data_IF_966117135015
#
_entry.id   IF_966117135015
#
_cell.length_a   1.000
_cell.length_b   1.000
_cell.length_c   1.000
_cell.angle_alpha   90.00
_cell.angle_beta   90.00
_cell.angle_gamma   90.00
#
_symmetry.space_group_name_H-M   'P 1'
#
loop_
_entity.id
_entity.type
_entity.pdbx_description
1 polymer ?
#
# COMPACT_ATOMS: atom_id res chain seq x y z
N UNK A 1 8.26 18.85 10.69
CA UNK A 1 6.98 17.65 11.68
C UNK A 1 7.70 16.48 11.25
N UNK A 2 7.68 15.78 12.70
CA UNK A 2 8.01 14.25 12.59
C UNK A 2 6.23 13.70 11.61
N UNK A 3 6.47 12.69 10.90
CA UNK A 3 4.88 12.00 10.26
C UNK A 3 4.63 11.53 11.50
N UNK A 4 3.42 10.70 11.46
CA UNK A 4 2.97 9.81 12.03
C UNK A 4 2.63 8.63 11.88
N UNK A 5 2.95 7.27 12.44
CA UNK A 5 2.31 6.06 11.71
C UNK A 5 1.90 5.68 13.10
N UNK A 6 0.87 5.05 13.24
CA UNK A 6 0.52 3.99 14.80
C UNK A 6 0.47 3.01 14.02
N UNK A 7 0.86 1.87 15.17
CA UNK A 7 0.78 0.96 15.22
C UNK A 7 -0.09 0.10 16.41
N UNK A 8 -0.82 -0.69 15.92
CA UNK A 8 -2.40 -1.80 16.86
C UNK A 8 -1.65 -3.06 16.58
N UNK A 9 -1.59 -3.64 18.06
CA UNK A 9 -1.31 -5.43 18.24
C UNK A 9 -2.75 -5.58 17.80
N UNK A 10 -3.49 -6.47 17.41
CA UNK A 10 -4.32 -7.35 17.28
C UNK A 10 -4.56 -8.41 16.24
N UNK A 11 -4.64 -9.31 15.97
CA UNK A 11 -5.95 -10.07 14.73
C UNK A 11 -7.02 -9.61 14.31
N UNK A 12 -8.09 -9.15 14.76
CA UNK A 12 -9.26 -8.81 14.89
C UNK A 12 -9.04 -7.43 13.83
N UNK A 13 -9.11 -7.46 12.91
CA UNK A 13 -9.61 -6.28 11.69
C UNK A 13 -10.34 -5.69 11.68
N UNK A 14 -10.96 -5.57 11.72
CA UNK A 14 -12.62 -4.43 12.36
C UNK A 14 -11.78 -3.54 13.18
N UNK A 15 -11.33 -4.07 14.50
CA UNK A 15 -10.68 -3.23 15.64
C UNK A 15 -9.15 -2.64 15.06
N UNK A 16 -8.47 -3.27 14.30
CA UNK A 16 -7.20 -3.18 13.69
C UNK A 16 -7.42 -1.59 12.91
N UNK A 17 -8.04 -1.57 12.15
CA UNK A 17 -8.34 -0.82 10.87
C UNK A 17 -8.65 0.39 11.87
N UNK A 18 -10.08 0.10 12.47
CA UNK A 18 -10.54 1.68 13.42
C UNK A 18 -9.87 2.44 14.67
N UNK A 19 -8.92 1.29 14.76
CA UNK A 19 -7.99 1.63 16.00
C UNK A 19 -6.84 2.47 16.01
N UNK A 20 -6.30 1.81 14.16
CA UNK A 20 -4.95 2.66 13.93
C UNK A 20 -5.08 3.60 13.09
N UNK A 21 -6.58 3.99 12.27
CA UNK A 21 -6.93 5.32 11.94
C UNK A 21 -7.30 6.52 13.08
N UNK A 22 -7.82 5.80 14.27
CA UNK A 22 -8.27 6.77 15.17
C UNK A 22 -7.12 7.24 16.58
N UNK A 23 -6.04 6.81 16.06
CA UNK A 23 -4.67 7.02 16.87
C UNK A 23 -4.21 8.21 15.96
N UNK A 24 -3.76 8.50 14.56
CA UNK A 24 -3.68 9.80 13.84
C UNK A 24 -3.99 10.85 14.27
N UNK A 25 -5.40 11.04 14.43
CA UNK A 25 -6.51 12.05 15.27
C UNK A 25 -5.86 13.33 14.11
N UNK A 26 -6.47 12.48 12.88
CA UNK A 26 -6.56 13.24 11.55
C UNK A 26 -8.18 12.97 11.09
N UNK A 27 -9.17 13.72 10.30
CA UNK A 27 -9.51 13.22 9.37
C UNK A 27 -9.36 14.14 7.99
N UNK A 28 -9.05 13.01 7.02
CA UNK A 28 -8.52 14.05 6.08
C UNK A 28 -9.78 13.31 4.83
N UNK A 29 -10.66 12.97 5.12
CA UNK A 29 -11.71 12.33 3.95
C UNK A 29 -12.64 12.75 4.20
N UNK A 30 -13.08 13.71 5.02
CA UNK A 30 -14.48 14.31 5.57
C UNK A 30 -15.03 15.38 4.54
N UNK A 31 -16.11 14.93 4.13
CA UNK A 31 -16.63 15.85 2.79
C UNK A 31 -16.30 15.63 1.67
N UNK A 32 -15.32 14.51 1.32
CA UNK A 32 -14.25 14.78 0.00
C UNK A 32 -15.02 13.42 -0.54
N UNK A 33 -15.06 13.28 -2.17
CA UNK A 33 -14.87 11.87 -2.85
C UNK A 33 -13.34 11.34 -2.34
N UNK A 34 -13.74 9.90 -2.27
CA UNK A 34 -12.44 8.92 -1.52
C UNK A 34 -12.25 8.30 -2.45
N UNK A 35 -11.07 7.93 -3.68
CA UNK A 35 -11.04 7.07 -4.06
C UNK A 35 -9.80 5.62 -3.32
N UNK A 36 -10.61 4.80 -3.34
CA UNK A 36 -10.13 3.39 -2.51
C UNK A 36 -9.12 2.94 -3.25
N UNK A 37 -7.71 2.60 -2.84
CA UNK A 37 -7.04 1.59 -3.77
C UNK A 37 -6.84 0.37 -2.93
N UNK A 38 -6.93 -0.65 -3.02
CA UNK A 38 -6.73 -2.11 -2.44
C UNK A 38 -5.73 -2.72 -3.07
N UNK A 39 -5.23 -3.74 -2.32
CA UNK A 39 -4.12 -4.08 -2.68
C UNK A 39 -4.69 -5.61 -3.75
N UNK A 40 -5.46 -6.02 -5.12
CA UNK A 40 -5.98 -6.95 -5.68
C UNK A 40 -4.95 -7.75 -6.46
N UNK A 41 -3.73 -7.78 -6.37
CA UNK A 41 -2.69 -8.63 -7.53
C UNK A 41 -3.73 -9.38 -7.81
N UNK A 42 -4.28 -10.66 -7.80
CA UNK A 42 -4.88 -12.13 -7.85
C UNK A 42 -5.93 -12.48 -7.07
N UNK A 43 -6.66 -13.18 -7.03
CA UNK A 43 -7.52 -13.25 -6.16
C UNK A 43 -6.81 -14.18 -4.57
N UNK A 44 -5.84 -14.55 -4.58
CA UNK A 44 -4.93 -15.35 -3.24
C UNK A 44 -6.00 -14.22 -1.92
N UNK A 45 -5.29 -15.34 -0.98
CA UNK A 45 -5.99 -14.75 0.41
C UNK A 45 -4.43 -14.10 0.73
N UNK A 46 -5.27 -13.61 1.93
CA UNK A 46 -4.45 -12.35 2.40
C UNK A 46 -2.61 -13.26 3.08
N UNK A 47 -2.15 -12.21 3.22
CA UNK A 47 -1.37 -11.33 2.54
C UNK A 47 -0.67 -11.30 1.08
N UNK A 48 -1.65 -12.08 0.70
CA UNK A 48 -1.62 -12.54 -0.74
C UNK A 48 -2.11 -11.05 -1.85
N UNK A 49 -3.31 -10.53 -1.67
CA UNK A 49 -4.32 -9.52 -1.30
C UNK A 49 -4.47 -9.53 -0.18
N UNK A 50 -5.75 -8.22 0.05
CA UNK A 50 -6.41 -7.45 0.85
C UNK A 50 -7.17 -8.03 1.52
N UNK A 51 -7.40 -9.12 2.53
CA UNK A 51 -8.73 -9.51 3.35
C UNK A 51 -9.79 -8.67 3.20
N UNK A 52 -11.00 -9.45 2.65
CA UNK A 52 -12.51 -8.34 2.62
C UNK A 52 -12.56 -8.10 3.80
N UNK A 53 -12.50 -8.73 5.03
CA UNK A 53 -13.19 -7.37 6.65
C UNK A 53 -11.88 -6.68 6.61
N UNK A 54 -10.90 -6.49 6.85
CA UNK A 54 -10.21 -5.55 6.28
C UNK A 54 -10.62 -4.23 4.97
N UNK A 55 -11.28 -4.34 4.21
CA UNK A 55 -12.09 -3.56 2.97
C UNK A 55 -13.14 -3.52 3.48
N UNK A 56 -14.03 -3.82 4.07
CA UNK A 56 -15.57 -3.40 5.03
C UNK A 56 -15.10 -2.85 6.00
N UNK A 57 -14.22 -3.00 6.89
CA UNK A 57 -13.68 -2.35 8.25
C UNK A 57 -13.24 -0.85 7.52
N UNK A 58 -12.57 -1.22 6.60
CA UNK A 58 -12.22 0.69 6.09
C UNK A 58 -12.88 1.50 5.14
N UNK A 59 -13.80 0.41 4.29
CA UNK A 59 -15.29 1.31 3.77
C UNK A 59 -16.42 1.78 4.89
N UNK A 60 -16.73 0.91 6.10
CA UNK A 60 -17.40 1.59 7.42
C UNK A 60 -16.70 2.80 7.69
N UNK A 61 -15.29 2.88 8.10
CA UNK A 61 -14.70 3.48 8.84
C UNK A 61 -14.72 5.10 8.06
N UNK A 62 -14.64 4.79 6.83
CA UNK A 62 -14.49 6.02 5.45
C UNK A 62 -16.18 6.69 5.77
N UNK A 63 -16.89 6.07 5.63
CA UNK A 63 -18.45 6.47 5.71
C UNK A 63 -18.85 7.11 7.16
N UNK A 64 -18.03 6.61 8.36
CA UNK A 64 -18.25 7.14 9.66
C UNK A 64 -17.55 8.40 9.79
N UNK A 65 -16.28 8.71 9.31
CA UNK A 65 -15.62 9.96 9.12
C UNK A 65 -16.14 10.66 8.26
N UNK A 66 -17.10 10.37 7.26
CA UNK A 66 -18.01 11.50 6.25
C UNK A 66 -17.29 11.31 5.54
N UNK A 67 -16.34 10.82 4.40
CA UNK A 67 -16.36 10.71 3.12
C UNK A 67 -18.28 11.06 2.60
N UNK A 68 -18.03 11.62 1.06
CA UNK A 68 -18.90 12.16 0.83
C UNK A 68 -19.51 10.94 -0.04
N UNK A 69 -18.33 10.14 -0.74
CA UNK A 69 -18.79 8.82 -1.76
C UNK A 69 -17.22 8.19 -1.79
N UNK A 70 -17.24 6.85 -1.91
CA UNK A 70 -16.47 5.65 -1.96
C UNK A 70 -15.78 5.63 -3.36
N UNK A 71 -15.25 5.19 -4.14
CA UNK A 71 -14.77 4.67 -5.64
C UNK A 71 -13.91 3.63 -5.13
N UNK A 72 -13.73 2.55 -5.55
CA UNK A 72 -12.68 1.51 -5.25
C UNK A 72 -12.64 1.55 -6.72
N UNK A 73 -10.81 1.80 -7.10
CA UNK A 73 -10.14 1.41 -8.41
C UNK A 73 -9.32 0.57 -8.63
N UNK A 74 -9.17 -0.57 -8.93
CA UNK A 74 -8.14 -1.60 -9.35
C UNK A 74 -7.76 -1.89 -10.54
N UNK A 75 -6.40 -2.46 -10.92
CA UNK A 75 -6.15 -3.62 -11.85
C UNK A 75 -5.00 -4.43 -11.44
N UNK A 76 -5.67 -6.09 -11.57
CA UNK A 76 -4.94 -7.14 -10.84
C UNK A 76 -3.59 -7.29 -11.36
N UNK A 77 -3.26 -7.87 -11.30
CA UNK A 77 -1.86 -8.98 -12.06
C UNK A 77 -1.93 -9.32 -13.17
N UNK A 78 -0.77 -10.35 -13.72
CA UNK A 78 -1.29 -11.00 -15.01
C UNK A 78 -2.23 -12.05 -14.86
N UNK A 79 -1.96 -12.71 -13.55
CA UNK A 79 -2.74 -14.32 -13.64
C UNK A 79 -4.39 -14.33 -14.02
N UNK A 80 -4.76 -12.97 -14.16
CA UNK A 80 -6.55 -13.34 -14.05
C UNK A 80 -7.11 -11.74 -14.89
N UNK A 81 -7.95 -11.86 -15.29
CA UNK A 81 -8.66 -10.75 -15.39
C UNK A 81 -9.34 -9.65 -14.05
N UNK A 82 -8.69 -8.74 -14.00
CA UNK A 82 -9.06 -7.89 -12.86
C UNK A 82 -10.80 -8.24 -12.71
N UNK A 83 -11.69 -8.34 -13.44
CA UNK A 83 -12.89 -8.40 -13.11
C UNK A 83 -13.56 -9.59 -12.62
N UNK A 84 -12.70 -10.90 -13.07
CA UNK A 84 -12.74 -12.19 -11.98
C UNK A 84 -12.31 -12.15 -11.07
N UNK A 85 -10.86 -11.34 -10.42
CA UNK A 85 -10.38 -11.27 -9.10
C UNK A 85 -11.73 -10.49 -8.49
N UNK A 86 -12.44 -9.64 -8.90
CA UNK A 86 -12.76 -8.62 -8.11
C UNK A 86 -14.23 -9.76 -7.68
N UNK A 87 -14.59 -10.20 -8.69
CA UNK A 87 -16.24 -11.29 -8.43
C UNK A 87 -15.48 -12.60 -7.17
N UNK A 88 -14.27 -13.04 -7.71
CA UNK A 88 -13.67 -13.72 -6.47
C UNK A 88 -13.60 -13.74 -4.93
N UNK A 89 -13.26 -12.19 -4.86
CA UNK A 89 -13.28 -11.92 -4.00
C UNK A 89 -14.49 -10.93 -3.23
N UNK A 90 -15.51 -11.26 -3.89
CA UNK A 90 -16.94 -10.75 -3.53
C UNK A 90 -16.67 -9.38 -3.25
N UNK A 91 -16.26 -8.70 -4.26
CA UNK A 91 -16.04 -7.16 -4.21
C UNK A 91 -17.18 -6.32 -4.75
N UNK A 92 -18.22 -7.03 -5.81
CA UNK A 92 -19.55 -6.45 -6.21
C UNK A 92 -20.93 -6.45 -5.23
N UNK A 93 -20.74 -7.34 -4.82
CA UNK A 93 -21.52 -7.51 -2.82
C UNK A 93 -20.89 -6.99 -2.71
N UNK A 94 -20.08 -6.96 -2.24
CA UNK A 94 -19.17 -6.01 -0.60
C UNK A 94 -20.20 -4.18 -1.79
N UNK A 95 -19.63 -4.08 -2.21
CA UNK A 95 -19.97 -2.55 -3.18
C UNK A 95 -21.49 -2.78 -3.04
N UNK A 96 -22.40 -3.62 -3.32
CA UNK A 96 -23.71 -3.39 -3.05
C UNK A 96 -24.23 -2.96 -1.63
N UNK A 97 -23.85 -3.90 -0.77
CA UNK A 97 -23.89 -3.71 0.82
C UNK A 97 -23.92 -2.46 1.10
N UNK A 98 -22.90 -2.41 1.01
CA UNK A 98 -21.77 -0.73 1.83
C UNK A 98 -22.39 0.22 1.05
N UNK A 99 -22.95 0.19 -0.38
CA UNK A 99 -22.90 1.48 -1.04
C UNK A 99 -21.96 2.26 -1.24
N UNK A 100 -21.31 1.97 -2.24
CA UNK A 100 -19.76 2.22 -2.70
C UNK A 100 -19.87 1.61 -4.60
N UNK A 101 -18.61 2.88 -5.31
CA UNK A 101 -18.80 2.91 -6.82
C UNK A 101 -17.61 1.64 -6.99
N UNK A 102 -17.18 1.15 -7.75
CA UNK A 102 -16.37 -0.28 -8.65
C UNK A 102 -15.88 0.02 -9.34
N UNK A 103 -14.38 0.46 -10.48
CA UNK A 103 -14.36 1.21 -11.59
C UNK A 103 -12.74 0.01 -11.88
N UNK A 104 -13.46 -0.90 -12.79
CA UNK A 104 -12.24 -1.94 -13.32
C UNK A 104 -11.67 -0.89 -13.97
N UNK A 105 -10.34 -0.57 -13.86
CA UNK A 105 -9.18 0.01 -14.33
C UNK A 105 -8.46 -0.93 -15.74
N UNK A 106 -8.50 -2.12 -15.45
CA UNK A 106 -8.48 -3.22 -17.09
C UNK A 106 -9.11 -2.74 -18.12
N UNK A 107 -10.71 -2.79 -18.04
CA UNK A 107 -11.10 -1.97 -18.36
C UNK A 107 -11.78 -0.40 -19.27
N UNK A 108 -10.50 0.24 -18.65
CA UNK A 108 -10.89 1.79 -18.97
C UNK A 108 -10.42 2.03 -20.33
N UNK A 109 -11.44 2.93 -20.64
CA UNK A 109 -11.02 3.89 -22.18
C UNK A 109 -9.64 4.75 -22.28
N UNK A 110 -9.47 4.72 -23.16
CA UNK A 110 -7.89 5.74 -23.47
C UNK A 110 -8.41 7.30 -22.48
N UNK A 111 -9.70 7.98 -22.78
CA UNK A 111 -9.51 9.33 -21.71
C UNK A 111 -9.34 9.02 -20.55
N UNK A 112 -9.57 7.67 -19.76
CA UNK A 112 -9.42 7.47 -18.38
C UNK A 112 -7.98 7.66 -17.98
N UNK A 113 -7.03 7.72 -18.58
CA UNK A 113 -5.22 7.61 -18.26
C UNK A 113 -4.66 9.23 -18.41
N UNK A 114 -3.83 9.52 -18.19
CA UNK A 114 -2.96 10.67 -18.09
C UNK A 114 -1.75 10.15 -18.15
N UNK A 115 -0.53 11.16 -19.05
CA UNK A 115 0.55 10.44 -19.47
C UNK A 115 1.54 11.27 -18.47
N UNK A 116 2.23 10.35 -17.32
CA UNK A 116 3.28 10.93 -16.24
C UNK A 116 4.58 10.97 -16.86
N UNK A 117 5.39 11.68 -16.76
CA UNK A 117 6.76 11.68 -16.99
C UNK A 117 7.55 13.10 -15.58
N UNK A 118 8.16 11.89 -15.04
CA UNK A 118 8.45 12.39 -13.64
C UNK A 118 9.89 13.04 -14.15
N UNK A 119 10.09 13.89 -14.17
CA UNK A 119 11.65 14.50 -13.71
C UNK A 119 12.81 13.41 -13.36
N UNK A 120 13.79 13.02 -13.65
CA UNK A 120 14.62 12.21 -13.72
C UNK A 120 14.12 10.81 -13.65
N UNK A 121 13.49 10.35 -14.14
CA UNK A 121 12.99 9.17 -14.46
C UNK A 121 13.74 7.88 -14.75
N UNK A 122 13.55 6.62 -14.52
CA UNK A 122 14.31 5.61 -15.17
C UNK A 122 12.94 4.82 -16.04
N UNK A 123 11.94 5.63 -16.33
CA UNK A 123 10.93 4.64 -17.29
C UNK A 123 11.53 5.58 -18.49
N UNK A 124 11.44 4.97 -19.52
CA UNK A 124 11.71 5.71 -21.11
C UNK A 124 11.12 6.69 -21.44
N UNK A 125 9.93 6.88 -21.10
CA UNK A 125 8.94 7.42 -21.27
C UNK A 125 7.74 7.84 -20.59
N UNK A 126 7.81 7.74 -19.41
CA UNK A 126 7.27 7.87 -18.61
C UNK A 126 6.56 6.36 -18.10
N UNK A 127 4.95 6.55 -17.75
CA UNK A 127 3.89 5.90 -17.65
C UNK A 127 2.17 6.65 -18.23
N UNK A 128 1.82 5.21 -18.22
CA UNK A 128 0.09 6.03 -17.82
C UNK A 128 -0.62 5.84 -16.66
N UNK A 129 -1.29 6.60 -16.16
CA UNK A 129 -1.46 6.67 -14.67
C UNK A 129 -3.08 7.10 -15.07
N UNK A 130 -4.56 6.21 -13.93
CA UNK A 130 -5.39 6.71 -13.99
C UNK A 130 -6.31 8.14 -13.19
N UNK A 131 -6.64 8.45 -14.37
CA UNK A 131 -7.34 9.91 -13.83
C UNK A 131 -8.21 10.17 -12.61
N UNK A 132 -9.17 9.25 -12.66
CA UNK A 132 -9.68 9.19 -11.05
C UNK A 132 -8.87 8.69 -10.04
N UNK A 133 -7.59 8.51 -10.20
CA UNK A 133 -6.56 8.56 -8.95
C UNK A 133 -5.61 9.89 -8.44
N UNK A 134 -5.42 10.27 -10.39
CA UNK A 134 -4.62 11.14 -9.93
C UNK A 134 -4.87 12.68 -9.64
N UNK A 135 -6.63 12.82 -9.89
CA UNK A 135 -7.71 13.93 -9.62
C UNK A 135 -8.59 13.76 -8.42
N UNK A 136 -7.68 12.26 -7.61
CA UNK A 136 -8.85 12.35 -6.65
C UNK A 136 -9.08 14.01 -5.51
N UNK A 137 -10.33 13.57 -4.91
CA UNK A 137 -9.83 15.06 -3.92
C UNK A 137 -9.22 14.24 -2.57
N UNK A 138 -9.20 12.73 -2.45
CA UNK A 138 -8.51 11.80 -1.75
C UNK A 138 -8.62 10.35 -2.02
N UNK A 139 -7.09 10.19 -1.95
CA UNK A 139 -6.63 8.66 -1.91
C UNK A 139 -6.94 8.22 -0.76
N UNK A 140 -7.10 7.06 -0.87
CA UNK A 140 -6.97 6.12 0.70
C UNK A 140 -6.13 4.54 -0.02
N UNK A 141 -5.33 4.32 0.51
CA UNK A 141 -4.60 2.91 0.23
C UNK A 141 -4.81 1.79 1.41
N UNK A 142 -5.12 0.73 0.96
CA UNK A 142 -4.68 -0.31 1.64
C UNK A 142 -3.78 -1.68 1.17
N UNK A 143 -2.67 -1.98 1.90
CA UNK A 143 -1.69 -2.57 1.60
C UNK A 143 -1.82 -3.66 2.88
N UNK A 144 -0.61 -4.83 2.25
CA UNK A 144 -0.50 -5.81 2.79
C UNK A 144 0.96 -5.66 3.32
N UNK A 145 1.45 -6.34 4.29
CA UNK A 145 2.60 -6.86 4.93
C UNK A 145 3.20 -8.02 4.10
N UNK A 146 4.09 -7.91 3.56
CA UNK A 146 4.78 -9.18 2.51
C UNK A 146 6.19 -8.52 1.57
N UNK A 147 7.05 -9.70 1.40
CA UNK A 147 7.99 -9.77 0.69
C UNK A 147 7.62 -9.90 -0.82
N UNK A 148 8.81 -9.99 -1.94
CA UNK A 148 8.55 -10.04 -3.63
C UNK A 148 9.74 -10.73 -3.49
N UNK A 149 9.43 -11.96 -3.93
CA UNK A 149 10.24 -12.56 -5.45
C UNK A 149 10.70 -11.46 -6.14
N UNK A 150 10.20 -11.47 -7.62
CA UNK A 150 10.40 -11.00 -8.54
C UNK A 150 10.97 -10.02 -8.32
N UNK A 151 11.98 -9.66 -7.74
CA UNK A 151 13.09 -8.19 -7.82
C UNK A 151 12.68 -7.28 -7.10
N UNK A 152 10.99 -6.96 -6.86
CA UNK A 152 10.64 -5.89 -5.77
C UNK A 152 11.12 -5.75 -4.32
N UNK A 153 12.16 -6.81 -3.85
CA UNK A 153 11.75 -7.63 -2.67
C UNK A 153 11.00 -7.23 -1.79
N UNK A 154 10.06 -6.46 -1.74
CA UNK A 154 8.83 -6.13 -0.57
C UNK A 154 7.80 -5.76 -1.09
N UNK A 155 6.28 -5.85 -0.85
CA UNK A 155 4.91 -4.88 -1.48
C UNK A 155 4.23 -4.24 0.20
N UNK A 156 4.36 -3.07 -0.29
CA UNK A 156 4.09 -2.33 0.91
C UNK A 156 3.16 -1.24 0.17
N UNK A 157 3.28 -0.21 0.61
CA UNK A 157 2.30 0.68 -0.15
C UNK A 157 2.85 1.48 -0.93
N UNK A 158 4.01 1.71 -1.11
CA UNK A 158 4.75 1.90 -2.55
C UNK A 158 4.64 1.30 -3.73
N UNK A 159 4.95 -0.10 -3.10
CA UNK A 159 4.91 -1.49 -4.71
C UNK A 159 3.05 -1.45 -5.09
N UNK A 160 2.08 -0.80 -4.41
CA UNK A 160 1.16 -0.96 -4.36
C UNK A 160 0.51 -0.24 -5.95
N UNK A 161 0.85 1.13 -6.03
CA UNK A 161 0.74 1.86 -7.14
C UNK A 161 1.20 0.92 -8.57
N UNK A 162 2.02 -0.08 -8.82
CA UNK A 162 2.22 -0.79 -9.86
C UNK A 162 0.63 -1.28 -10.22
N UNK A 163 -0.45 -1.66 -9.12
CA UNK A 163 -1.49 -1.85 -9.74
C UNK A 163 -2.24 -0.68 -10.47
N UNK A 164 -1.95 0.21 -10.61
CA UNK A 164 -2.35 1.55 -11.54
C UNK A 164 -2.23 1.92 -12.68
N UNK A 165 -0.44 1.40 -12.88
CA UNK A 165 -0.10 1.89 -14.81
C UNK A 165 -1.18 0.33 -15.16
N UNK A 166 -1.80 0.45 -16.76
CA UNK A 166 -2.07 -0.32 -17.45
C UNK A 166 -0.79 -1.68 -17.82
N UNK A 167 -1.65 -2.69 -18.02
CA UNK A 167 -0.92 -4.01 -18.18
C UNK A 167 -1.57 -4.50 -19.31
N UNK A 168 -2.61 -3.91 -20.34
CA UNK A 168 -2.34 -4.60 -21.53
C UNK A 168 -2.60 -3.37 -22.25
N UNK A 169 -1.98 -3.43 -23.69
CA UNK A 169 -1.67 -2.53 -24.78
C UNK A 169 -0.80 -1.58 -25.07
N UNK A 170 0.48 -1.76 -23.69
CA UNK A 170 1.02 -0.89 -23.29
C UNK A 170 2.55 -2.15 -22.89
N UNK A 171 3.35 -1.60 -23.44
CA UNK A 171 5.04 -2.62 -22.45
C UNK A 171 5.38 -1.55 -21.56
N UNK A 172 4.66 -1.28 -20.29
CA UNK A 172 5.05 -0.87 -19.05
C UNK A 172 5.23 -1.76 -18.20
N UNK A 173 4.30 -3.12 -18.12
CA UNK A 173 4.90 -4.15 -17.45
C UNK A 173 6.24 -4.82 -17.58
N UNK A 174 6.53 -5.03 -19.13
CA UNK A 174 7.85 -5.75 -19.23
C UNK A 174 8.99 -4.84 -19.37
N UNK A 175 8.33 -3.55 -19.57
CA UNK A 175 9.87 -2.47 -19.24
C UNK A 175 9.79 -2.29 -16.99
N UNK A 176 9.19 -2.33 -16.32
CA UNK A 176 9.10 -2.43 -14.94
C UNK A 176 9.65 -4.23 -14.57
N UNK A 177 9.72 -4.78 -15.67
CA UNK A 177 10.05 -6.30 -14.94
C UNK A 177 11.39 -6.06 -15.06
N UNK A 178 11.73 -5.98 -16.68
CA UNK A 178 13.17 -6.37 -17.16
C UNK A 178 13.80 -5.04 -16.67
N UNK A 179 13.80 -4.35 -16.03
CA UNK A 179 14.54 -3.17 -15.94
C UNK A 179 15.08 -3.26 -14.21
N UNK A 180 16.73 -3.54 -14.69
CA UNK A 180 17.75 -3.06 -13.24
C UNK A 180 17.22 -2.11 -12.52
N UNK A 181 16.19 -1.17 -12.84
CA UNK A 181 16.05 -0.25 -11.85
C UNK A 181 14.32 -0.25 -11.59
N UNK A 182 14.32 -1.65 -11.57
CA UNK A 182 12.79 -1.93 -11.18
C UNK A 182 12.45 -1.10 -9.98
N UNK A 183 13.11 -1.22 -8.95
CA UNK A 183 12.79 -0.69 -7.42
C UNK A 183 12.38 1.23 -7.80
N UNK A 184 13.58 1.66 -8.18
CA UNK A 184 13.30 2.89 -8.70
C UNK A 184 12.08 3.23 -9.47
N UNK A 185 11.53 2.40 -10.63
CA UNK A 185 10.91 2.46 -11.53
C UNK A 185 9.36 2.56 -10.10
N UNK A 186 9.00 1.85 -9.53
CA UNK A 186 7.89 1.41 -8.55
C UNK A 186 7.68 2.95 -7.80
N UNK A 187 8.86 3.13 -7.25
CA UNK A 187 8.48 4.48 -6.38
C UNK A 187 8.17 5.57 -7.16
N UNK A 188 9.05 5.77 -8.48
CA UNK A 188 8.19 6.87 -9.60
C UNK A 188 6.82 6.91 -9.83
N UNK A 189 6.12 5.78 -9.92
CA UNK A 189 5.32 5.93 -10.26
C UNK A 189 4.03 6.51 -8.83
N UNK A 190 4.88 6.67 -7.79
CA UNK A 190 4.14 7.58 -6.81
C UNK A 190 4.35 8.95 -7.43
N UNK A 191 4.62 9.45 -8.05
CA UNK A 191 4.77 11.02 -8.02
C UNK A 191 3.86 11.64 -8.62
N UNK A 192 2.49 10.71 -8.97
CA UNK A 192 1.34 10.66 -10.07
C UNK A 192 -0.29 11.42 -8.65
N UNK A 193 0.41 10.51 -7.90
CA UNK A 193 -0.54 11.00 -6.82
C UNK A 193 -0.35 11.33 -5.09
N UNK A 194 -1.03 11.36 -4.27
CA UNK A 194 -0.59 11.32 -2.36
C UNK A 194 -1.61 11.08 -1.92
N UNK A 195 -1.41 9.98 -1.38
CA UNK A 195 -2.63 9.16 -0.25
C UNK A 195 -3.14 10.29 1.22
N UNK A 196 -3.98 10.44 1.15
CA UNK A 196 -4.40 10.83 2.41
C UNK A 196 -4.59 10.23 3.77
N UNK A 197 -4.93 8.91 3.41
CA UNK A 197 -4.25 7.83 4.27
C UNK A 197 -4.25 6.22 3.81
N UNK A 198 -3.33 5.92 4.34
CA UNK A 198 -2.38 4.22 4.40
C UNK A 198 -3.30 3.76 5.68
N UNK A 199 -3.50 2.70 5.40
CA UNK A 199 -3.76 1.24 6.27
C UNK A 199 -3.29 0.27 5.61
N UNK A 200 -2.27 -0.01 6.58
CA UNK A 200 -1.58 -1.65 6.25
C UNK A 200 -1.86 -3.06 6.83
N UNK A 201 -2.52 -4.32 6.84
CA UNK A 201 -2.77 -5.16 7.25
C UNK A 201 -1.40 -6.16 7.07
N UNK A 202 -1.22 -5.91 8.16
CA UNK A 202 -0.20 -7.23 8.76
C UNK A 202 -0.40 -7.85 9.87
N UNK A 203 -1.56 -8.47 9.57
CA UNK A 203 -2.26 -9.73 10.47
C UNK A 203 -1.53 -10.92 10.08
N UNK A 204 -1.44 -11.16 8.76
CA UNK A 204 -0.70 -12.18 8.34
C UNK A 204 0.48 -11.58 7.16
N UNK A 205 1.58 -11.90 7.25
CA UNK A 205 2.89 -11.32 6.44
C UNK A 205 3.66 -12.77 6.03
N UNK A 206 3.89 -12.25 4.49
CA UNK A 206 4.49 -13.35 3.77
C UNK A 206 6.15 -12.51 4.34
N UNK A 207 7.46 -13.12 4.83
CA UNK A 207 8.53 -12.78 5.52
C UNK A 207 9.61 -13.54 4.53
N UNK A 208 9.15 -14.25 3.63
CA UNK A 208 9.90 -14.89 2.14
C UNK A 208 9.05 -14.62 1.31
N UNK A 209 9.54 -15.02 -0.37
CA UNK A 209 8.50 -15.41 -1.48
C UNK A 209 7.67 -14.09 -1.71
N UNK A 210 6.75 -14.33 -1.75
CA UNK A 210 5.84 -13.39 -2.22
C UNK A 210 5.68 -12.82 -3.52
N UNK A 211 4.73 -12.45 -4.40
CA UNK A 211 3.37 -11.74 -3.54
C UNK A 211 2.16 -12.59 -3.33
N UNK A 212 2.40 -13.47 -3.96
CA UNK A 212 1.40 -14.64 -4.12
C UNK A 212 1.11 -15.45 -2.91
N UNK A 213 2.23 -16.11 -2.59
CA UNK A 213 2.54 -17.38 -1.86
C UNK A 213 3.59 -17.06 -0.97
N UNK A 214 4.33 -17.71 -0.07
CA UNK A 214 5.29 -17.19 0.64
C UNK A 214 5.19 -18.24 1.83
N UNK A 215 6.52 -17.78 3.40
CA UNK A 215 6.38 -18.21 4.11
C UNK A 215 5.46 -17.30 4.47
N UNK A 216 4.30 -17.76 5.50
CA UNK A 216 3.26 -16.91 6.33
C UNK A 216 3.81 -16.90 7.72
N UNK A 217 3.80 -15.60 8.29
CA UNK A 217 3.75 -16.08 9.39
C UNK A 217 2.98 -14.67 10.25
N UNK A 218 1.79 -15.16 11.33
CA UNK A 218 0.69 -14.42 12.04
C UNK A 218 1.77 -12.87 12.72
N UNK A 219 1.87 -12.05 11.87
CA UNK A 219 2.28 -10.74 12.44
C UNK A 219 1.42 -10.12 13.25
N UNK A 220 0.16 -10.32 13.61
CA UNK A 220 -0.76 -9.54 14.30
C UNK A 220 -0.54 -7.84 14.46
N UNK A 221 -0.68 -7.27 13.11
CA UNK A 221 -0.40 -5.53 13.22
C UNK A 221 -1.12 -4.97 12.35
N UNK A 222 -1.63 -3.91 12.71
CA UNK A 222 -1.79 -2.95 12.02
C UNK A 222 -1.05 -1.82 11.52
N UNK A 223 -0.76 -0.91 10.74
CA UNK A 223 -0.36 0.61 10.61
C UNK A 223 -1.53 1.42 10.08
N UNK A 224 -0.92 2.64 10.35
CA UNK A 224 -2.06 3.54 9.40
C UNK A 224 -1.17 5.13 9.62
N UNK A 225 -0.97 5.69 8.20
CA UNK A 225 -0.76 6.93 8.43
C UNK A 225 -0.89 7.90 6.89
N UNK A 226 0.20 8.89 6.45
CA UNK A 226 -0.48 9.48 5.39
C UNK A 226 0.88 9.21 4.31
N UNK A 227 1.95 9.32 4.93
CA UNK A 227 3.08 9.20 4.46
C UNK A 227 3.35 7.52 3.77
N UNK A 228 3.59 7.84 2.86
CA UNK A 228 3.96 6.09 2.20
C UNK A 228 5.11 5.44 2.32
N UNK A 229 6.55 6.53 2.71
CA UNK A 229 7.75 6.23 2.68
C UNK A 229 7.99 6.25 4.28
N UNK A 230 7.13 6.39 4.85
CA UNK A 230 7.43 6.08 6.29
C UNK A 230 5.98 4.70 7.45
N UNK A 231 5.15 4.31 5.99
CA UNK A 231 4.50 3.28 6.29
C UNK A 231 5.40 2.34 5.61
N UNK A 232 6.42 2.52 4.68
CA UNK A 232 7.06 1.18 4.19
C UNK A 232 8.57 1.17 4.58
N UNK A 233 8.85 2.03 5.26
CA UNK A 233 10.13 2.15 6.61
C UNK A 233 9.70 1.04 8.05
N UNK A 234 8.84 1.39 8.32
CA UNK A 234 8.40 0.61 9.66
C UNK A 234 7.44 -0.72 9.19
N UNK A 235 6.90 -1.34 7.94
CA UNK A 235 6.53 -2.22 7.56
C UNK A 235 8.05 -3.31 7.19
N UNK A 236 9.02 -2.90 6.17
CA UNK A 236 10.52 -3.00 6.12
C UNK A 236 10.60 -3.76 7.98
N UNK A 237 10.49 -2.71 8.78
CA UNK A 237 11.08 -3.30 10.04
C UNK A 237 10.62 -4.76 11.41
N UNK A 238 9.30 -4.17 10.20
CA UNK A 238 8.38 -5.29 10.76
C UNK A 238 8.88 -6.56 10.07
N UNK A 239 9.10 -6.60 9.02
CA UNK A 239 9.49 -7.73 8.30
C UNK A 239 11.25 -7.85 8.78
N UNK A 240 11.56 -7.29 9.23
CA UNK A 240 13.38 -7.53 9.79
C UNK A 240 13.00 -8.25 11.08
N UNK A 241 12.08 -7.92 12.07
CA UNK A 241 11.59 -8.60 13.20
C UNK A 241 11.47 -9.67 13.24
N UNK A 242 10.70 -9.98 12.35
CA UNK A 242 10.23 -11.20 12.00
C UNK A 242 11.03 -12.54 11.89
N UNK A 243 12.09 -11.83 10.84
CA UNK A 243 13.05 -12.66 10.09
C UNK A 243 12.53 -12.65 8.65
N UNK A 244 13.42 -12.44 7.77
CA UNK A 244 13.09 -11.80 6.46
C UNK A 244 14.34 -12.28 5.28
N UNK A 245 14.10 -11.89 3.86
CA UNK A 245 14.98 -12.82 3.19
C UNK A 245 16.36 -11.49 3.15
N UNK A 246 17.34 -12.09 3.14
CA UNK A 246 18.98 -11.29 2.69
C UNK A 246 18.57 -9.84 2.39
N UNK A 247 17.95 -9.53 0.79
CA UNK A 247 17.89 -8.62 0.17
C UNK A 247 16.92 -7.34 1.22
N UNK A 248 15.74 -8.03 2.27
CA UNK A 248 15.12 -7.08 2.67
C UNK A 248 15.61 -6.67 4.25
N UNK A 249 17.14 -7.27 5.02
CA UNK A 249 17.69 -7.52 5.84
C UNK A 249 19.17 -6.62 5.57
N UNK A 250 19.24 -6.43 4.27
CA UNK A 250 20.76 -5.97 4.11
C UNK A 250 20.24 -3.94 4.03
N UNK A 251 21.54 -4.16 4.76
CA UNK A 251 21.95 -2.20 4.63
C UNK A 251 20.98 -1.96 5.40
N UNK A 252 20.67 -0.27 5.58
CA UNK A 252 19.78 0.40 6.19
C UNK A 252 18.33 0.40 5.45
N UNK A 253 17.45 0.34 6.00
CA UNK A 253 16.16 0.86 5.46
C UNK A 253 15.59 2.03 4.61
N UNK A 254 16.41 3.20 4.90
CA UNK A 254 16.63 4.29 4.21
C UNK A 254 17.62 3.88 2.81
N UNK A 255 18.37 2.96 2.72
CA UNK A 255 18.97 2.86 1.50
C UNK A 255 18.22 1.56 0.54
N UNK A 256 17.20 1.24 1.08
CA UNK A 256 16.37 0.22 0.41
C UNK A 256 15.71 0.99 -0.84
N UNK A 257 16.43 0.85 -2.17
CA UNK A 257 16.44 0.92 -3.59
C UNK A 257 15.09 2.09 -4.10
N UNK A 258 13.90 1.82 -2.92
CA UNK A 258 12.42 1.90 -3.27
C UNK A 258 12.18 2.77 -2.47
N UNK A 259 12.29 2.80 -1.15
CA UNK A 259 12.69 3.60 -0.11
C UNK A 259 13.62 4.90 -0.30
N UNK A 260 14.53 5.01 -1.09
CA UNK A 260 15.61 5.76 -1.02
C UNK A 260 14.98 6.89 -2.40
N UNK A 261 14.92 6.15 -3.27
CA UNK A 261 14.42 6.62 -4.36
C UNK A 261 12.75 7.44 -4.04
N UNK A 262 11.67 6.98 -3.15
CA UNK A 262 10.66 7.99 -3.29
C UNK A 262 11.19 8.90 -1.68
N UNK A 263 12.07 9.19 -0.95
CA UNK A 263 12.66 9.97 -0.17
C UNK A 263 13.07 11.03 -1.34
N UNK A 264 14.52 10.40 -2.10
CA UNK A 264 14.71 11.56 -2.92
C UNK A 264 13.86 12.20 -3.78
N UNK A 265 12.27 11.72 -4.58
CA UNK A 265 11.86 12.44 -5.02
C UNK A 265 10.80 13.59 -4.15
N UNK A 266 10.84 13.65 -2.94
CA UNK A 266 10.05 14.00 -2.05
C UNK A 266 8.92 13.45 -1.26
N UNK A 267 8.49 12.22 -1.49
CA UNK A 267 6.92 11.60 -1.90
C UNK A 267 7.09 11.24 0.01
N UNK A 268 8.30 11.91 1.01
CA UNK A 268 7.81 11.30 2.46
C UNK A 268 9.00 11.31 2.89
N UNK A 269 8.95 11.07 4.37
CA UNK A 269 9.90 11.66 5.18
C UNK A 269 11.76 10.52 4.40
N UNK A 270 13.02 11.41 5.03
CA UNK A 270 13.87 11.33 4.49
C UNK A 270 14.62 10.15 5.61
N UNK A 271 14.26 9.87 6.82
CA UNK A 271 14.94 9.23 7.71
C UNK A 271 13.88 8.90 8.70
N UNK A 272 14.79 7.76 10.02
CA UNK A 272 14.21 7.20 10.59
C UNK A 272 13.24 8.38 12.04
N UNK A 273 14.57 8.97 11.93
CA UNK A 273 14.19 10.41 13.20
C UNK A 273 12.87 11.14 12.74
N UNK A 274 12.31 11.41 11.63
CA UNK A 274 11.40 11.76 11.33
C UNK A 274 10.11 11.20 10.88
N UNK A 275 9.92 9.59 11.86
CA UNK A 275 9.00 8.72 11.81
C UNK A 275 8.86 8.76 13.60
N UNK A 276 7.19 9.40 14.06
CA UNK A 276 6.66 9.23 14.93
C UNK A 276 5.91 7.57 15.14
N UNK A 277 6.49 6.69 15.97
CA UNK A 277 4.94 5.74 16.06
C UNK A 277 4.61 5.86 17.45
N UNK A 278 2.95 5.87 17.09
CA UNK A 278 1.95 6.05 18.13
C UNK A 278 1.12 4.63 18.02
N UNK A 279 0.70 4.40 19.58
CA UNK A 279 0.53 3.35 20.00
C UNK A 279 -0.89 4.04 21.10
N UNK A 280 -1.52 2.88 20.78
CA UNK A 280 -3.00 2.94 22.11
C UNK A 280 -3.20 2.45 23.19
N UNK A 281 -1.86 1.33 23.34
CA UNK A 281 -1.68 0.10 24.65
C UNK A 281 -0.90 0.09 24.63
N UNK A 282 -0.92 -0.92 25.77
CA UNK A 282 0.59 -1.60 26.52
C UNK A 282 1.08 -2.63 26.10
N UNK A 283 0.65 -3.34 24.68
CA UNK A 283 0.83 -4.86 23.74
C UNK A 283 1.43 -4.34 23.06
N UNK A 284 0.45 -3.06 22.07
CA UNK A 284 1.19 -2.37 21.20
C UNK A 284 2.48 -1.49 21.36
N UNK A 285 2.17 -0.53 22.21
CA UNK A 285 3.87 -0.51 22.74
C UNK A 285 5.10 -1.12 22.70
N UNK A 286 5.35 -2.58 23.63
CA UNK A 286 6.00 -3.36 24.30
C UNK A 286 6.48 -3.95 22.50
N UNK A 287 5.54 -4.26 21.61
CA UNK A 287 5.99 -4.40 20.71
C UNK A 287 6.75 -3.49 19.38
N UNK A 288 5.89 -2.49 19.76
CA UNK A 288 6.83 -1.11 18.94
C UNK A 288 8.21 -0.78 19.39
N UNK A 289 8.50 -0.99 20.83
CA UNK A 289 9.69 -1.22 21.04
C UNK A 289 11.43 -1.87 20.10
N UNK A 290 11.45 -3.02 20.30
CA UNK A 290 11.82 -3.05 19.03
C UNK A 290 11.65 -2.76 17.66
N UNK A 291 10.22 -2.73 17.49
CA UNK A 291 10.70 -2.33 16.01
C UNK A 291 11.20 -0.65 15.78
N UNK A 292 11.02 0.34 16.68
CA UNK A 292 12.05 1.85 16.58
C UNK A 292 13.36 1.15 16.56
N UNK A 293 13.56 0.40 17.21
CA UNK A 293 15.34 0.26 16.85
C UNK A 293 15.78 -0.54 16.05
N UNK A 294 14.85 -1.08 15.18
CA UNK A 294 15.35 -1.81 14.19
C UNK A 294 15.03 -0.86 13.06
N UNK A 295 14.12 -0.11 13.03
CA UNK A 295 14.07 1.01 12.12
C UNK A 295 15.00 2.26 12.02
N UNK A 296 15.70 2.14 13.56
CA UNK A 296 16.72 3.41 14.03
C UNK A 296 18.20 3.11 13.29
N UNK A 297 18.63 1.76 13.88
CA UNK A 297 19.91 1.23 13.48
C UNK A 297 20.18 0.83 11.71
N UNK A 298 18.74 0.57 11.51
CA UNK A 298 18.96 0.12 9.97
C UNK A 298 17.80 -0.13 9.27
#
# INVERSE_FOLDING_TARGET
MATKVSLVRTTNRAEGVKQAIALLKDNPVRGKAVVLKPNFNSADVTPGSTHIDTLRALVLNLKEMGAKSITLAERSGPGMPTKDVMEKKGIFELAKELDFNVINLEEAGPEAWVHIRPNDSHWKDGFLFPRVISEAESVVETCCLKTHQFGGHFTLSLKLAVGTVPRVGQAFMQELHSSPNQRKLIAEINTAFSPSLIVLDGVDAFTTGGPARGNLVQAGVFLAGNDRVAIDAVGVAILRFLGTTPEVSKGKIFEQDQIARAAELGLGVKSADQIQLVTGDKESEVYCGPIRDILRMG
#
